data_IF_790099455396
#
_entry.id   IF_790099455396
#
_cell.length_a   1.000
_cell.length_b   1.000
_cell.length_c   1.000
_cell.angle_alpha   90.00
_cell.angle_beta   90.00
_cell.angle_gamma   90.00
#
_symmetry.space_group_name_H-M   'P 1'
#
loop_
_entity.id
_entity.type
_entity.pdbx_description
1 polymer ?
#
# COMPACT_ATOMS: atom_id res chain seq x y z
N UNK A 1 95.21 5.44 31.45
CA UNK A 1 96.07 4.31 30.98
C UNK A 1 94.76 3.19 30.13
N UNK A 2 95.69 2.95 29.37
CA UNK A 2 95.18 1.32 28.71
C UNK A 2 94.30 0.39 29.49
N UNK A 3 93.75 -0.47 29.17
CA UNK A 3 93.53 -1.02 27.98
C UNK A 3 92.17 -1.85 27.70
N UNK A 4 91.50 -2.40 26.55
CA UNK A 4 91.33 -3.48 26.44
C UNK A 4 89.40 -3.47 25.76
N UNK A 5 88.71 -3.90 24.76
CA UNK A 5 89.16 -4.87 23.94
C UNK A 5 88.50 -5.13 22.61
N UNK A 6 88.91 -5.93 21.74
CA UNK A 6 89.37 -6.25 21.01
C UNK A 6 87.76 -7.28 20.26
N UNK A 7 86.84 -6.75 19.23
CA UNK A 7 86.98 -7.71 17.47
C UNK A 7 85.61 -7.82 17.36
N UNK A 8 85.34 -6.90 15.77
CA UNK A 8 85.13 -7.68 14.98
C UNK A 8 83.72 -8.97 14.73
N UNK A 9 83.15 -8.37 13.68
CA UNK A 9 82.69 -7.68 12.32
C UNK A 9 81.38 -8.26 11.52
N UNK A 10 81.27 -7.25 10.99
CA UNK A 10 80.08 -6.93 10.25
C UNK A 10 80.62 -7.32 8.75
N UNK A 11 79.63 -7.97 7.72
CA UNK A 11 79.70 -7.99 6.27
C UNK A 11 78.48 -7.86 5.34
N UNK A 12 78.33 -7.23 4.89
CA UNK A 12 77.36 -7.28 3.44
C UNK A 12 78.04 -6.19 2.86
N UNK A 13 78.19 -6.09 1.68
CA UNK A 13 78.77 -5.44 0.25
C UNK A 13 77.33 -4.94 -0.66
N UNK A 14 77.72 -3.47 -1.02
CA UNK A 14 76.39 -2.88 -2.11
C UNK A 14 76.93 -3.80 -3.56
N UNK A 15 75.09 -3.32 -4.25
CA UNK A 15 75.59 -3.00 -5.59
C UNK A 15 74.25 -2.43 -6.08
N UNK A 16 74.44 -0.54 -6.48
CA UNK A 16 74.71 -0.51 -7.90
C UNK A 16 72.92 -0.01 -8.52
N UNK A 17 72.77 1.02 -8.69
CA UNK A 17 72.10 2.12 -9.44
C UNK A 17 71.99 1.42 -11.03
N UNK A 18 70.39 1.77 -11.12
CA UNK A 18 70.73 2.43 -12.90
C UNK A 18 69.11 3.23 -12.98
N UNK A 19 69.56 4.23 -13.72
CA UNK A 19 68.83 5.59 -14.10
C UNK A 19 67.81 5.15 -15.25
N UNK A 20 66.26 4.90 -15.30
CA UNK A 20 65.39 7.03 -15.06
C UNK A 20 65.18 7.23 -16.65
N UNK A 21 64.39 7.00 -17.50
CA UNK A 21 63.40 7.84 -18.17
C UNK A 21 62.03 8.20 -18.48
N UNK A 22 61.70 9.37 -18.19
CA UNK A 22 60.06 10.49 -18.20
C UNK A 22 59.47 10.31 -18.92
N UNK A 23 57.59 9.69 -18.62
CA UNK A 23 57.04 10.82 -19.16
C UNK A 23 56.02 11.56 -18.37
N UNK A 24 55.40 12.89 -18.00
CA UNK A 24 54.48 13.28 -17.60
C UNK A 24 53.91 14.04 -18.37
N UNK A 25 52.44 13.44 -17.62
CA UNK A 25 51.10 14.60 -18.25
C UNK A 25 50.76 15.00 -16.29
N UNK A 26 51.04 16.29 -16.23
CA UNK A 26 50.10 16.60 -15.39
C UNK A 26 48.54 16.54 -15.77
N UNK A 27 47.45 16.12 -15.27
CA UNK A 27 45.77 16.86 -15.65
C UNK A 27 45.15 16.94 -14.13
N UNK A 28 44.70 18.30 -13.68
CA UNK A 28 43.90 18.65 -12.38
C UNK A 28 43.17 17.51 -11.22
N UNK A 29 43.63 17.31 -10.55
CA UNK A 29 43.03 16.79 -9.11
C UNK A 29 41.75 17.20 -9.07
N UNK A 30 40.59 16.89 -10.01
CA UNK A 30 39.23 17.01 -9.37
C UNK A 30 38.97 15.77 -8.38
N UNK A 31 39.66 15.46 -7.44
CA UNK A 31 39.43 14.42 -6.49
C UNK A 31 37.61 14.68 -5.87
N UNK A 32 36.87 13.99 -7.29
CA UNK A 32 35.73 13.61 -6.32
C UNK A 32 35.95 12.33 -6.23
N UNK A 33 36.02 11.50 -4.65
CA UNK A 33 35.76 10.43 -4.12
C UNK A 33 34.06 10.36 -4.31
N UNK A 34 34.17 8.96 -5.59
CA UNK A 34 32.76 8.61 -5.28
C UNK A 34 32.57 8.20 -3.98
N UNK A 35 31.15 8.75 -3.52
CA UNK A 35 29.94 8.22 -2.46
C UNK A 35 30.28 7.09 -1.83
N UNK A 36 30.55 7.02 -0.27
CA UNK A 36 30.62 6.23 0.05
C UNK A 36 29.43 4.67 -0.52
N UNK A 37 29.77 3.27 -0.78
CA UNK A 37 28.62 2.83 -0.99
C UNK A 37 27.48 2.47 0.01
N UNK A 38 26.12 2.52 -0.38
CA UNK A 38 25.43 2.51 1.06
C UNK A 38 25.74 1.26 1.87
N UNK A 39 25.60 1.99 3.39
CA UNK A 39 25.73 0.66 4.01
C UNK A 39 24.30 0.10 3.72
N UNK A 40 24.45 -1.38 4.03
CA UNK A 40 23.49 -2.26 3.89
C UNK A 40 22.96 -2.70 5.46
N UNK A 41 21.63 -2.74 6.16
CA UNK A 41 21.21 -2.76 7.08
C UNK A 41 20.02 -3.44 7.43
N UNK A 42 20.31 -5.08 8.17
CA UNK A 42 19.20 -5.82 8.07
C UNK A 42 18.12 -5.62 9.04
N UNK A 43 16.83 -5.67 8.50
CA UNK A 43 15.78 -5.41 9.72
C UNK A 43 14.85 -6.79 9.72
N UNK A 44 14.74 -6.90 10.89
CA UNK A 44 13.67 -7.69 11.67
C UNK A 44 13.37 -8.31 13.01
N UNK A 45 12.81 -8.58 13.10
CA UNK A 45 12.00 -9.25 14.98
C UNK A 45 11.57 -8.15 15.54
N UNK A 46 11.34 -8.03 16.71
CA UNK A 46 10.30 -7.11 17.85
C UNK A 46 11.18 -5.71 18.21
N UNK A 47 10.54 -5.03 17.31
CA UNK A 47 11.03 -3.49 18.07
C UNK A 47 10.09 -2.83 19.05
N UNK A 48 10.74 -2.54 19.98
CA UNK A 48 10.46 -2.01 21.38
C UNK A 48 10.75 -0.74 21.89
N UNK A 49 11.70 0.15 21.17
CA UNK A 49 11.93 1.26 21.60
C UNK A 49 12.08 2.03 19.92
N UNK A 50 12.25 3.26 19.56
CA UNK A 50 11.98 4.06 19.04
C UNK A 50 13.05 3.76 17.68
N UNK A 51 12.76 3.35 16.91
CA UNK A 51 13.89 3.19 15.27
C UNK A 51 13.72 3.73 14.28
N UNK A 52 14.86 4.55 13.82
CA UNK A 52 14.57 5.65 12.79
C UNK A 52 15.42 5.00 11.49
N UNK A 53 14.79 4.76 10.42
CA UNK A 53 15.68 4.72 9.39
C UNK A 53 15.99 5.76 8.28
N UNK A 54 17.11 6.05 7.94
CA UNK A 54 17.83 7.04 7.10
C UNK A 54 17.86 6.56 5.78
N UNK A 55 18.45 8.04 4.79
CA UNK A 55 18.74 7.96 3.82
C UNK A 55 19.56 7.33 3.71
N UNK A 56 20.19 7.10 2.59
CA UNK A 56 21.47 6.84 1.90
C UNK A 56 21.98 5.56 2.68
N UNK A 57 20.98 4.66 3.37
CA UNK A 57 20.89 3.30 3.90
C UNK A 57 20.47 2.55 2.98
N UNK A 58 21.02 1.13 2.47
CA UNK A 58 19.61 -0.06 1.69
C UNK A 58 19.47 -0.98 3.34
N UNK A 59 18.13 -1.08 3.29
CA UNK A 59 17.49 -2.04 4.44
C UNK A 59 17.01 -3.15 3.78
N UNK A 60 17.37 -4.02 4.11
CA UNK A 60 17.03 -5.88 3.56
C UNK A 60 15.91 -5.95 4.77
N UNK A 61 14.46 -5.97 4.31
CA UNK A 61 13.96 -7.08 5.35
C UNK A 61 14.36 -8.41 5.19
N UNK A 62 14.81 -9.16 6.40
CA UNK A 62 15.09 -10.38 6.68
C UNK A 62 14.63 -11.41 7.44
N UNK A 63 13.30 -10.83 7.70
CA UNK A 63 12.06 -11.45 8.16
C UNK A 63 10.93 -10.51 9.35
N UNK A 64 9.85 -10.72 9.94
CA UNK A 64 8.90 -10.04 9.91
C UNK A 64 9.39 -8.32 11.05
N UNK A 65 8.91 -7.66 11.02
CA UNK A 65 9.20 -6.49 11.78
C UNK A 65 8.57 -6.12 12.55
N UNK A 66 8.14 -6.20 14.25
CA UNK A 66 7.28 -6.25 14.81
C UNK A 66 6.92 -5.07 15.70
N UNK A 67 6.88 -3.79 16.03
CA UNK A 67 6.46 -3.08 16.16
C UNK A 67 5.19 -2.65 17.55
N UNK A 68 5.82 -2.41 18.53
CA UNK A 68 5.30 -2.70 19.72
C UNK A 68 4.86 -1.27 20.70
N UNK A 69 4.35 -1.20 20.72
CA UNK A 69 4.08 0.11 21.94
C UNK A 69 4.54 0.11 23.09
N UNK A 70 5.49 1.80 23.41
CA UNK A 70 5.05 2.70 22.81
C UNK A 70 6.37 2.79 21.88
N UNK A 71 6.65 2.25 21.21
CA UNK A 71 7.97 2.72 19.70
C UNK A 71 7.16 3.36 18.83
N UNK A 72 7.68 3.44 18.03
CA UNK A 72 7.62 4.64 16.93
C UNK A 72 8.87 4.51 15.76
N UNK A 73 8.24 3.65 14.29
CA UNK A 73 9.30 3.17 13.77
C UNK A 73 9.09 4.83 12.64
N UNK A 74 9.98 5.38 12.56
CA UNK A 74 10.38 6.65 11.38
C UNK A 74 11.46 6.28 10.50
N UNK A 75 10.54 6.43 9.23
CA UNK A 75 11.32 6.06 7.88
C UNK A 75 11.35 7.40 7.13
N UNK A 76 12.44 8.23 6.90
CA UNK A 76 13.07 9.10 6.45
C UNK A 76 12.93 9.11 4.75
N UNK A 77 12.63 10.49 4.17
CA UNK A 77 12.07 10.23 2.44
C UNK A 77 13.10 9.83 1.83
N UNK A 78 13.02 9.15 0.65
CA UNK A 78 13.65 8.10 -0.06
C UNK A 78 14.43 7.13 0.03
N UNK A 79 14.18 6.64 1.69
CA UNK A 79 14.47 5.39 2.30
C UNK A 79 13.83 4.33 1.25
N UNK A 80 14.65 3.14 0.73
CA UNK A 80 14.06 1.61 0.34
C UNK A 80 14.23 0.96 1.18
N UNK A 81 13.59 -0.04 1.49
CA UNK A 81 13.38 -1.34 2.18
C UNK A 81 13.21 -2.20 0.73
N UNK A 82 13.98 -3.74 1.03
CA UNK A 82 13.73 -4.53 -0.04
C UNK A 82 13.81 -5.80 1.10
N UNK A 83 12.53 -6.26 1.00
CA UNK A 83 12.29 -8.06 1.24
C UNK A 83 12.93 -8.76 0.62
N UNK A 84 13.56 -9.67 1.84
CA UNK A 84 14.75 -10.78 1.40
C UNK A 84 13.51 -11.88 0.65
N UNK A 85 14.35 -13.15 -0.37
CA UNK A 85 13.67 -13.73 -0.70
C UNK A 85 13.32 -14.57 0.40
N UNK A 86 12.26 -15.10 0.66
CA UNK A 86 12.03 -16.12 1.82
C UNK A 86 10.58 -16.80 1.40
N UNK A 87 10.82 -18.55 2.36
CA UNK A 87 9.27 -19.50 2.91
C UNK A 87 8.93 -18.97 3.38
N UNK A 88 9.33 -18.52 4.85
CA UNK A 88 8.61 -17.97 6.01
C UNK A 88 8.11 -16.45 5.46
N UNK A 89 6.58 -15.72 6.01
CA UNK A 89 6.50 -14.35 6.35
C UNK A 89 7.16 -13.62 6.32
N UNK A 90 7.09 -12.80 5.69
CA UNK A 90 8.18 -11.28 5.86
C UNK A 90 6.97 -9.93 5.71
N UNK A 91 7.12 -8.88 6.63
CA UNK A 91 6.14 -8.57 6.55
C UNK A 91 6.57 -7.15 7.57
N UNK A 92 5.70 -6.11 7.54
CA UNK A 92 6.27 -5.30 9.05
C UNK A 92 4.42 -5.22 9.55
N UNK A 93 4.91 -4.93 10.89
CA UNK A 93 3.16 -5.06 11.55
C UNK A 93 3.77 -3.94 12.12
N UNK A 94 2.67 -2.68 12.63
CA UNK A 94 2.73 -2.19 13.93
C UNK A 94 1.59 -2.40 14.66
N UNK A 95 1.84 -2.79 15.68
CA UNK A 95 0.59 -2.93 16.32
C UNK A 95 -0.32 -2.21 17.91
N UNK A 96 -0.73 -2.29 18.27
CA UNK A 96 -1.89 -1.59 18.50
C UNK A 96 -0.83 -0.21 19.95
N UNK A 97 -0.76 0.43 20.13
CA UNK A 97 -0.22 1.86 20.90
C UNK A 97 0.99 1.74 20.05
N UNK A 98 1.90 1.41 19.27
CA UNK A 98 3.28 1.74 18.47
C UNK A 98 2.56 2.43 17.41
N UNK A 99 3.43 3.24 16.53
CA UNK A 99 3.31 4.05 15.46
C UNK A 99 4.40 3.53 14.60
N UNK A 100 4.01 4.57 13.26
CA UNK A 100 4.47 4.45 12.02
C UNK A 100 4.72 6.22 11.35
N UNK A 101 5.99 6.43 11.15
CA UNK A 101 5.70 7.89 10.56
C UNK A 101 6.89 7.61 9.62
N UNK A 102 6.12 7.56 8.27
CA UNK A 102 6.81 7.36 7.02
C UNK A 102 6.32 8.31 6.14
N UNK A 103 7.36 9.26 5.82
CA UNK A 103 6.81 10.15 5.05
C UNK A 103 7.81 10.98 3.88
N UNK A 104 7.68 10.56 2.76
CA UNK A 104 8.25 10.37 1.61
C UNK A 104 8.02 11.61 1.26
N UNK A 105 8.25 12.05 0.00
CA UNK A 105 8.36 13.63 -1.55
C UNK A 105 7.97 12.76 -2.23
N UNK A 106 6.95 13.99 -3.60
CA UNK A 106 6.98 13.55 -4.79
C UNK A 106 8.60 12.87 -5.43
N UNK A 107 9.28 13.46 -5.24
CA UNK A 107 10.71 13.61 -5.67
C UNK A 107 11.44 11.75 -5.07
N UNK A 108 11.16 11.71 -3.65
CA UNK A 108 11.87 11.28 -3.69
C UNK A 108 10.63 10.13 -1.97
N UNK A 109 10.16 9.37 -2.86
CA UNK A 109 9.25 8.78 -2.16
C UNK A 109 9.88 7.24 -1.22
N UNK A 110 9.10 6.88 -0.54
CA UNK A 110 9.68 6.09 0.39
C UNK A 110 9.18 4.96 -0.48
N UNK A 111 10.16 3.77 -0.86
CA UNK A 111 9.88 2.59 -1.14
C UNK A 111 9.87 1.41 -0.82
N UNK A 112 9.15 0.51 -0.62
CA UNK A 112 9.02 -1.09 -0.29
C UNK A 112 8.77 -1.94 -0.81
N UNK A 113 9.66 -2.60 -1.29
CA UNK A 113 9.60 -3.83 -2.14
C UNK A 113 10.46 -5.13 -2.54
N UNK A 114 9.87 -6.54 -2.80
CA UNK A 114 10.37 -7.40 -2.97
C UNK A 114 11.87 -7.97 -3.87
N UNK A 115 13.06 -9.07 -3.32
CA UNK A 115 14.04 -8.88 -4.30
C UNK A 115 13.68 -9.31 -5.23
N UNK A 116 13.06 -10.55 -5.36
CA UNK A 116 12.98 -11.03 -6.63
C UNK A 116 11.87 -10.77 -7.54
N UNK A 117 10.67 -9.21 -7.30
CA UNK A 117 9.77 -8.57 -7.43
C UNK A 117 8.58 -9.31 -8.16
N UNK A 118 8.49 -10.72 -7.57
CA UNK A 118 6.91 -11.62 -7.82
C UNK A 118 6.11 -10.58 -6.89
N UNK A 119 4.60 -10.75 -7.81
CA UNK A 119 3.69 -11.18 -6.68
C UNK A 119 3.87 -11.50 -5.66
N UNK A 120 3.38 -11.36 -4.65
CA UNK A 120 3.36 -12.45 -3.59
C UNK A 120 4.81 -12.36 -2.73
N UNK A 121 5.95 -11.51 -3.37
CA UNK A 121 7.23 -11.84 -2.68
C UNK A 121 7.44 -11.27 -1.38
N UNK A 122 6.28 -10.91 -0.91
CA UNK A 122 6.29 -10.34 1.01
C UNK A 122 4.89 -9.97 1.15
N UNK A 123 4.85 -9.56 2.85
CA UNK A 123 3.83 -9.89 3.27
C UNK A 123 2.73 -8.42 3.35
N UNK A 124 3.56 -7.41 3.04
CA UNK A 124 3.43 -5.57 2.81
C UNK A 124 3.22 -4.87 3.95
N UNK A 125 2.40 -4.49 4.61
CA UNK A 125 2.33 -3.70 5.82
C UNK A 125 0.87 -3.47 6.56
N UNK A 126 0.94 -3.42 7.85
CA UNK A 126 0.00 -4.04 8.80
C UNK A 126 -0.23 -2.83 9.83
N UNK A 127 -1.32 -2.40 9.97
CA UNK A 127 -1.56 -1.72 10.93
C UNK A 127 -2.89 -1.78 11.36
N UNK A 128 -2.23 -2.10 13.16
CA UNK A 128 -3.38 -2.32 14.23
C UNK A 128 -3.66 -1.35 14.90
N UNK A 129 -5.03 -0.41 15.20
CA UNK A 129 -5.42 0.61 15.93
C UNK A 129 -6.34 0.16 16.90
N UNK A 130 -6.77 1.45 17.57
CA UNK A 130 -7.98 0.95 18.81
C UNK A 130 -9.36 1.41 18.12
N UNK A 131 -9.29 2.21 16.95
CA UNK A 131 -11.05 2.11 16.58
C UNK A 131 -11.94 1.28 16.15
N UNK A 132 -13.24 1.69 16.53
CA UNK A 132 -14.08 0.53 16.55
C UNK A 132 -14.63 -0.38 15.15
N UNK A 133 -14.42 -1.23 15.13
CA UNK A 133 -14.51 -3.06 14.28
C UNK A 133 -15.91 -3.75 14.90
N UNK A 134 -16.79 -3.86 14.25
CA UNK A 134 -18.06 -4.84 14.02
C UNK A 134 -17.52 -6.19 14.14
N UNK A 135 -16.16 -6.67 14.17
CA UNK A 135 -15.97 -7.67 14.01
C UNK A 135 -15.43 -8.53 15.79
N UNK A 136 -16.00 -7.06 16.40
CA UNK A 136 -15.73 -7.43 18.28
C UNK A 136 -14.26 -7.16 18.44
N UNK A 137 -13.70 -7.89 19.40
CA UNK A 137 -12.36 -7.83 19.80
C UNK A 137 -11.63 -8.80 18.96
N UNK A 138 -11.16 -8.28 17.82
CA UNK A 138 -9.99 -9.14 16.52
C UNK A 138 -8.96 -9.29 16.72
N UNK A 139 -8.34 -10.36 16.00
CA UNK A 139 -6.94 -10.37 15.68
C UNK A 139 -6.28 -10.40 14.63
N UNK A 140 -5.84 -9.80 14.22
CA UNK A 140 -5.34 -9.17 12.74
C UNK A 140 -4.91 -11.07 12.15
N UNK A 141 -5.63 -10.98 10.90
CA UNK A 141 -5.06 -12.47 9.99
C UNK A 141 -3.19 -12.67 9.85
N UNK A 142 -2.62 -11.30 9.48
CA UNK A 142 -1.08 -11.48 9.83
C UNK A 142 -0.60 -11.16 11.15
N UNK A 143 0.22 -12.01 11.74
CA UNK A 143 1.30 -12.24 13.05
C UNK A 143 0.18 -11.57 14.36
N UNK A 144 -1.29 -12.25 14.27
CA UNK A 144 -2.18 -12.21 15.38
C UNK A 144 -2.36 -11.21 16.15
N UNK A 145 -2.12 -9.72 16.01
CA UNK A 145 -1.87 -8.81 16.79
C UNK A 145 -3.28 -8.59 17.07
N UNK A 146 -3.64 -7.99 18.32
CA UNK A 146 -5.14 -7.42 18.51
C UNK A 146 -5.06 -5.94 17.94
N UNK A 147 -6.22 -5.27 17.49
CA UNK A 147 -7.21 -4.72 16.57
C UNK A 147 -8.41 -4.32 17.18
N UNK A 148 -8.46 -3.26 17.04
CA UNK A 148 -10.31 -3.20 17.65
C UNK A 148 -10.23 -1.93 18.49
N UNK A 149 -11.00 -1.32 18.98
CA UNK A 149 -11.34 -0.74 19.98
C UNK A 149 -12.89 0.30 20.35
N UNK A 150 -12.50 1.54 21.07
CA UNK A 150 -13.05 2.36 20.75
C UNK A 150 -13.00 3.94 20.80
N UNK A 151 -11.89 4.20 20.68
CA UNK A 151 -11.01 4.76 19.92
C UNK A 151 -11.03 5.60 19.12
N UNK A 152 -12.52 5.79 18.13
CA UNK A 152 -12.31 6.46 16.55
C UNK A 152 -11.47 7.43 16.18
N UNK A 153 -10.69 8.19 17.13
CA UNK A 153 -9.48 9.29 16.74
C UNK A 153 -8.03 8.47 16.87
N UNK A 154 -8.15 7.26 17.54
CA UNK A 154 -6.72 6.95 17.07
C UNK A 154 -5.57 6.95 15.99
N UNK A 155 -4.30 7.22 16.72
CA UNK A 155 -3.42 7.89 15.97
C UNK A 155 -2.39 6.91 15.41
N UNK A 156 -2.39 5.91 14.82
CA UNK A 156 -1.34 4.86 14.24
C UNK A 156 -0.06 5.37 13.40
N UNK A 157 -0.03 6.86 12.96
CA UNK A 157 0.84 7.72 12.70
C UNK A 157 0.52 8.26 11.30
N UNK A 158 1.57 8.29 10.43
CA UNK A 158 1.72 8.81 9.28
C UNK A 158 2.47 7.98 8.26
N UNK A 159 1.19 7.61 7.11
CA UNK A 159 1.95 7.59 5.80
C UNK A 159 1.76 8.46 4.58
N UNK A 160 3.26 8.80 3.91
CA UNK A 160 3.19 9.71 3.06
C UNK A 160 3.99 9.47 2.06
N UNK A 161 3.59 9.95 0.44
CA UNK A 161 4.45 9.79 -0.68
C UNK A 161 5.33 7.97 -0.30
N UNK A 162 4.32 7.05 -0.52
CA UNK A 162 5.05 5.70 -0.57
C UNK A 162 4.61 4.52 -0.82
N UNK A 163 5.37 4.28 -1.17
CA UNK A 163 5.08 2.55 -2.72
C UNK A 163 5.42 1.33 -1.92
N UNK A 164 4.35 0.33 -1.82
CA UNK A 164 4.54 -0.97 -2.14
C UNK A 164 4.81 -1.53 -2.80
N UNK A 165 5.34 -2.21 -3.12
CA UNK A 165 5.54 -3.39 -4.50
C UNK A 165 5.74 -4.64 -4.29
N UNK A 166 5.13 -5.89 -5.25
CA UNK A 166 4.85 -6.60 -5.05
C UNK A 166 4.40 -7.46 -3.50
N UNK A 167 4.26 -6.81 -2.76
CA UNK A 167 3.10 -7.50 -1.96
C UNK A 167 2.38 -8.97 -2.40
N UNK A 168 1.40 -9.41 -0.90
CA UNK A 168 0.55 -10.48 -1.14
C UNK A 168 1.04 -11.89 -0.87
N UNK A 169 1.93 -12.34 0.08
CA UNK A 169 2.66 -12.98 0.51
C UNK A 169 1.40 -13.95 1.14
N UNK A 170 1.34 -15.28 0.28
CA UNK A 170 0.39 -16.40 1.10
C UNK A 170 1.15 -17.28 2.38
N UNK A 171 0.36 -16.79 3.63
CA UNK A 171 0.50 -17.63 4.55
C UNK A 171 0.11 -19.19 4.65
N UNK A 172 -1.29 -19.08 4.16
CA UNK A 172 -2.00 -20.64 4.33
C UNK A 172 -2.86 -20.73 3.15
N UNK A 173 -3.24 -21.56 2.56
CA UNK A 173 -4.36 -21.61 1.90
C UNK A 173 -5.33 -20.98 1.67
N UNK A 174 -5.57 -20.48 2.92
CA UNK A 174 -7.17 -19.74 3.35
C UNK A 174 -6.64 -18.14 3.58
N UNK A 175 -5.27 -17.89 3.99
CA UNK A 175 -4.94 -16.61 4.25
C UNK A 175 -3.87 -15.94 3.58
N UNK A 176 -3.74 -14.55 2.91
CA UNK A 176 -2.92 -14.05 2.17
C UNK A 176 -2.73 -12.52 2.89
N UNK A 177 -1.69 -11.97 2.25
CA UNK A 177 -1.13 -10.53 2.86
C UNK A 177 -1.42 -9.33 2.02
N UNK A 178 -1.96 -8.64 2.36
CA UNK A 178 -2.76 -7.47 1.49
C UNK A 178 -1.15 -6.42 1.04
N UNK A 179 -1.52 -5.54 0.54
CA UNK A 179 -0.33 -4.50 0.36
C UNK A 179 -0.35 -3.81 1.63
N UNK A 180 -1.69 -3.40 2.06
CA UNK A 180 -1.75 -2.30 2.93
C UNK A 180 -2.29 -2.85 3.58
N UNK A 181 -3.08 -3.36 4.57
CA UNK A 181 -4.30 -3.62 6.05
C UNK A 181 -4.20 -2.79 7.13
N UNK A 182 -5.32 -1.95 7.37
CA UNK A 182 -6.19 -1.43 7.98
C UNK A 182 -6.36 -1.76 8.78
N UNK A 183 -6.43 -2.43 10.09
CA UNK A 183 -7.09 -3.12 11.39
C UNK A 183 -7.46 -2.29 11.88
N UNK A 184 -8.78 -1.63 12.15
CA UNK A 184 -9.37 -0.97 13.37
C UNK A 184 -8.50 0.66 13.66
N UNK A 185 -8.02 1.45 12.33
CA UNK A 185 -7.11 2.83 12.30
C UNK A 185 -8.19 3.45 12.69
N UNK A 186 -7.85 4.68 13.38
CA UNK A 186 -8.60 5.63 13.77
C UNK A 186 -8.36 6.33 12.46
N UNK A 187 -9.27 7.35 12.84
CA UNK A 187 -9.29 8.89 12.09
C UNK A 187 -8.34 9.91 12.24
N UNK A 188 -7.51 9.71 13.69
CA UNK A 188 -6.34 10.42 14.14
C UNK A 188 -5.19 9.93 13.20
N UNK A 189 -5.38 9.33 11.93
CA UNK A 189 -3.83 8.77 11.17
C UNK A 189 -3.74 9.70 10.08
N UNK A 190 -2.82 9.67 9.59
CA UNK A 190 -2.93 10.47 8.11
C UNK A 190 -2.23 9.54 7.29
N UNK A 191 -2.74 9.39 6.41
CA UNK A 191 -2.57 8.35 4.71
C UNK A 191 -3.04 9.19 3.41
N UNK A 192 -2.37 9.38 2.83
CA UNK A 192 -2.33 10.13 1.57
C UNK A 192 -0.92 9.96 0.78
N UNK A 193 -1.40 10.50 -0.44
CA UNK A 193 0.16 9.57 -1.44
C UNK A 193 0.49 8.36 -1.17
N UNK A 194 -0.48 7.02 -1.33
CA UNK A 194 0.45 5.67 -1.19
C UNK A 194 -0.51 5.17 -2.31
N UNK A 195 0.89 3.74 -2.88
CA UNK A 195 0.27 3.37 -3.94
C UNK A 195 1.16 2.01 -3.58
N UNK A 196 -0.14 1.10 -4.01
CA UNK A 196 0.47 -0.81 -4.18
C UNK A 196 0.49 -0.83 -5.69
N UNK A 197 1.15 -2.05 -5.71
CA UNK A 197 1.98 -1.96 -7.35
C UNK A 197 1.89 -3.25 -7.41
N UNK A 198 1.36 -3.69 -8.28
CA UNK A 198 1.57 -5.67 -8.71
C UNK A 198 2.06 -6.30 -7.42
N UNK A 199 0.53 -6.42 -7.13
CA UNK A 199 0.86 -7.08 -4.97
C UNK A 199 -0.40 -8.91 -5.51
N UNK A 200 -0.07 -9.96 -5.10
CA UNK A 200 -0.86 -10.98 -5.23
C UNK A 200 -2.33 -11.03 -4.52
N UNK A 201 -2.52 -10.08 -3.47
CA UNK A 201 -3.29 -10.04 -3.03
C UNK A 201 -4.08 -8.77 -2.89
N UNK A 202 -4.91 -8.59 -2.09
CA UNK A 202 -5.36 -6.98 -2.35
C UNK A 202 -4.54 -6.01 -2.10
N UNK A 203 -5.04 -4.86 -2.81
CA UNK A 203 -4.58 -3.71 -2.68
C UNK A 203 -4.01 -2.80 -1.45
N UNK A 204 -5.22 -2.06 -1.07
CA UNK A 204 -5.92 -1.78 0.04
C UNK A 204 -6.82 -1.88 1.14
N UNK A 205 -6.69 -2.71 1.81
CA UNK A 205 -7.80 -3.48 2.87
C UNK A 205 -8.37 -2.92 4.24
N UNK A 206 -9.44 -2.43 4.24
CA UNK A 206 -9.99 -1.78 5.40
C UNK A 206 -10.64 -2.86 6.29
N UNK A 207 -10.22 -3.17 7.71
CA UNK A 207 -10.91 -3.97 8.82
C UNK A 207 -11.21 -3.28 9.88
N UNK A 208 -12.73 -2.28 9.69
CA UNK A 208 -13.24 -1.66 10.33
C UNK A 208 -12.48 -0.51 10.49
N UNK A 209 -12.68 0.20 11.86
CA UNK A 209 -12.21 1.54 11.96
C UNK A 209 -12.60 2.81 10.98
N UNK A 210 -12.09 3.72 10.97
CA UNK A 210 -12.44 5.31 10.60
C UNK A 210 -10.95 6.05 10.53
N UNK A 211 -10.19 5.49 9.53
CA UNK A 211 -8.93 5.90 9.35
C UNK A 211 -9.45 6.70 7.90
N UNK A 212 -9.06 8.17 7.61
CA UNK A 212 -8.93 8.85 6.17
C UNK A 212 -8.35 8.33 5.06
N UNK A 213 -8.20 8.01 4.27
CA UNK A 213 -7.20 7.93 2.74
C UNK A 213 -7.53 8.88 2.01
N UNK A 214 -6.38 9.57 1.33
CA UNK A 214 -6.62 10.34 0.10
C UNK A 214 -4.98 10.50 -1.07
N UNK A 215 -5.18 10.47 -2.50
CA UNK A 215 -4.41 10.28 -3.40
C UNK A 215 -4.06 8.19 -3.35
N UNK A 216 -4.82 7.80 -3.19
CA UNK A 216 -4.35 6.32 -3.25
C UNK A 216 -4.28 5.52 -4.11
N UNK A 217 -3.19 4.62 -5.35
CA UNK A 217 -3.14 4.12 -6.07
C UNK A 217 -3.09 2.57 -6.34
N UNK A 218 -3.81 2.23 -7.02
CA UNK A 218 -3.72 0.31 -6.80
C UNK A 218 -3.72 0.03 -8.23
N UNK A 219 -2.68 -0.46 -8.81
CA UNK A 219 -2.44 -1.12 -9.74
C UNK A 219 -1.44 -2.90 -9.69
N UNK A 220 -2.04 -3.37 -10.09
CA UNK A 220 -2.15 -4.69 -10.78
C UNK A 220 -1.96 -5.63 -9.55
N UNK A 221 -2.91 -5.65 -8.26
CA UNK A 221 -3.27 -6.27 -7.26
C UNK A 221 -3.66 -7.36 -7.74
N UNK A 222 -3.96 -8.58 -7.46
CA UNK A 222 -4.21 -9.44 -8.02
C UNK A 222 -5.75 -10.45 -7.42
N UNK A 223 -5.98 -9.71 -6.23
CA UNK A 223 -7.70 -9.83 -5.86
C UNK A 223 -8.66 -8.36 -6.12
N UNK A 224 -9.14 -8.12 -4.83
CA UNK A 224 -9.34 -6.59 -4.35
C UNK A 224 -8.10 -5.38 -4.71
N UNK A 225 -8.52 -4.42 -5.37
CA UNK A 225 -7.68 -2.99 -5.45
C UNK A 225 -8.15 -2.62 -4.23
N UNK A 226 -9.31 -2.36 -4.07
CA UNK A 226 -9.80 -1.86 -2.45
C UNK A 226 -10.92 -2.79 -2.10
N UNK A 227 -10.94 -3.09 -0.76
CA UNK A 227 -11.48 -3.57 -0.26
C UNK A 227 -11.42 -2.98 1.30
N UNK A 228 -13.10 -3.18 1.75
CA UNK A 228 -13.18 -2.85 2.88
C UNK A 228 -14.23 -3.92 3.76
N UNK A 229 -14.38 -3.95 5.09
CA UNK A 229 -14.83 -4.82 5.51
C UNK A 229 -14.96 -4.43 7.08
N UNK A 230 -15.81 -5.40 8.22
CA UNK A 230 -15.72 -4.86 9.61
C UNK A 230 -16.18 -3.76 10.15
N UNK A 231 -17.34 -2.65 9.16
CA UNK A 231 -17.86 -1.46 9.86
C UNK A 231 -16.86 -0.46 9.43
N UNK A 232 -16.26 0.00 8.71
CA UNK A 232 -15.15 0.80 8.26
C UNK A 232 -15.97 2.04 7.79
N UNK A 233 -15.65 3.19 8.59
CA UNK A 233 -16.66 4.30 8.21
C UNK A 233 -15.92 5.37 7.82
N UNK A 234 -14.70 5.33 7.56
CA UNK A 234 -14.00 6.81 6.77
C UNK A 234 -13.89 6.90 5.56
N UNK A 235 -13.54 8.18 5.10
CA UNK A 235 -13.24 9.06 4.14
C UNK A 235 -12.33 8.32 3.22
N UNK A 236 -12.53 8.29 1.83
CA UNK A 236 -11.46 8.31 0.52
C UNK A 236 -11.85 9.33 -0.18
N UNK A 237 -10.93 9.78 -0.79
CA UNK A 237 -10.48 11.07 -1.88
C UNK A 237 -9.49 10.73 -2.84
N UNK A 238 -10.18 10.89 -4.58
CA UNK A 238 -8.92 10.50 -5.19
C UNK A 238 -8.52 8.95 -5.04
N UNK A 239 -8.79 7.95 -5.07
CA UNK A 239 -8.86 6.54 -5.46
C UNK A 239 -8.06 6.16 -6.53
N UNK A 240 -7.53 5.33 -6.95
CA UNK A 240 -7.61 5.13 -8.63
C UNK A 240 -7.13 3.99 -8.75
N UNK A 241 -8.16 2.65 -9.56
CA UNK A 241 -7.26 1.50 -9.50
C UNK A 241 -7.33 1.45 -10.97
N UNK A 242 -6.37 0.70 -11.60
CA UNK A 242 -5.82 0.19 -12.60
C UNK A 242 -5.43 -0.91 -12.73
N UNK A 243 -6.11 -2.17 -13.34
CA UNK A 243 -5.95 -3.33 -13.43
C UNK A 243 -5.27 -3.74 -14.67
N UNK A 244 -5.12 -4.81 -15.47
CA UNK A 244 -4.39 -5.10 -16.81
C UNK A 244 -4.33 -6.88 -16.30
N UNK A 245 -3.44 -7.38 -15.41
CA UNK A 245 -3.60 -8.86 -15.49
C UNK A 245 -5.19 -8.88 -15.11
N UNK A 246 -5.82 -10.77 -15.75
CA UNK A 246 -6.48 -11.05 -16.09
C UNK A 246 -7.20 -11.63 -14.59
N UNK A 247 -6.13 -11.99 -14.04
CA UNK A 247 -6.66 -12.37 -12.20
C UNK A 247 -7.04 -11.54 -11.14
N UNK A 248 -6.73 -10.04 -11.61
CA UNK A 248 -7.12 -8.75 -10.33
C UNK A 248 -9.03 -9.09 -10.80
N UNK A 249 -9.33 -9.33 -9.36
CA UNK A 249 -10.91 -9.28 -9.38
C UNK A 249 -11.41 -8.57 -9.14
N UNK A 250 -12.09 -7.53 -7.78
CA UNK A 250 -13.19 -6.36 -7.94
C UNK A 250 -11.75 -4.90 -8.14
N UNK A 251 -12.62 -4.01 -8.37
CA UNK A 251 -11.94 -2.67 -8.67
C UNK A 251 -12.27 -2.57 -6.91
N UNK A 252 -13.64 -2.29 -6.75
CA UNK A 252 -14.00 -2.43 -5.38
C UNK A 252 -14.52 -3.63 -4.66
N UNK A 253 -13.92 -4.19 -3.47
CA UNK A 253 -15.25 -4.95 -2.74
C UNK A 253 -15.64 -4.31 -1.79
N UNK A 254 -16.74 -4.79 -0.84
CA UNK A 254 -17.33 -3.67 0.00
C UNK A 254 -18.21 -4.71 0.75
N UNK A 255 -18.07 -4.62 1.94
CA UNK A 255 -18.56 -5.47 3.01
C UNK A 255 -19.06 -4.69 4.13
N UNK A 256 -20.04 -5.38 5.18
CA UNK A 256 -20.20 -4.39 6.29
C UNK A 256 -19.10 -5.79 7.00
N UNK A 257 -19.93 -7.10 6.79
CA UNK A 257 -19.37 -8.45 7.74
C UNK A 257 -19.95 -9.45 6.96
N UNK A 258 -19.18 -9.95 6.36
CA UNK A 258 -19.91 -11.68 5.89
C UNK A 258 -20.07 -12.47 6.76
N UNK A 259 -20.71 -12.90 8.10
CA UNK A 259 -21.68 -13.32 8.54
C UNK A 259 -22.33 -13.27 9.36
N UNK A 260 -22.18 -12.07 9.91
CA UNK A 260 -23.45 -10.86 10.26
C UNK A 260 -23.65 -9.54 9.35
N UNK A 261 -24.42 -9.13 8.03
CA UNK A 261 -24.95 -8.31 7.79
C UNK A 261 -25.51 -6.94 7.92
N UNK A 262 -25.95 -7.10 9.38
CA UNK A 262 -26.43 -6.15 10.01
C UNK A 262 -25.68 -5.77 11.46
N UNK A 263 -24.23 -6.34 11.42
CA UNK A 263 -23.80 -5.76 12.07
C UNK A 263 -23.07 -4.60 12.84
N UNK A 264 -22.84 -4.00 13.71
CA UNK A 264 -22.83 -2.94 14.36
C UNK A 264 -21.45 -2.55 14.86
N UNK A 265 -20.66 -1.15 14.73
CA UNK A 265 -20.68 -0.06 13.17
C UNK A 265 -21.11 -0.51 12.26
N UNK A 266 -22.29 -0.22 11.28
CA UNK A 266 -22.30 -0.47 10.10
C UNK A 266 -21.40 -0.16 9.29
N UNK A 267 -20.75 -0.69 8.47
CA UNK A 267 -19.36 0.16 7.18
C UNK A 267 -20.19 0.78 6.50
N UNK A 268 -19.55 2.33 6.17
CA UNK A 268 -20.45 3.54 5.15
C UNK A 268 -19.66 4.56 5.46
N UNK A 269 -18.64 3.81 4.56
CA UNK A 269 -17.55 5.04 4.36
C UNK A 269 -17.89 6.46 3.17
N UNK A 270 -17.76 7.44 3.00
CA UNK A 270 -17.31 8.30 1.92
C UNK A 270 -16.51 8.31 1.08
N UNK A 271 -16.83 7.87 0.05
CA UNK A 271 -15.46 7.93 -1.46
C UNK A 271 -15.74 9.06 -2.20
N UNK A 272 -15.00 10.21 -2.58
CA UNK A 272 -15.16 11.23 -3.99
C UNK A 272 -13.89 10.57 -4.53
N UNK A 273 -14.43 11.63 -5.52
CA UNK A 273 -13.26 11.63 -7.06
C UNK A 273 -12.67 10.24 -7.24
N UNK A 274 -12.88 9.28 -7.81
CA UNK A 274 -12.47 8.13 -8.16
C UNK A 274 -12.70 8.13 -9.43
N UNK A 275 -11.20 7.16 -9.75
CA UNK A 275 -11.35 6.57 -11.11
C UNK A 275 -10.60 4.85 -11.38
N UNK A 276 -11.87 3.84 -11.95
CA UNK A 276 -11.48 2.82 -11.71
C UNK A 276 -11.65 2.12 -13.07
N UNK A 277 -10.64 1.22 -13.62
CA UNK A 277 -10.39 0.76 -14.45
C UNK A 277 -9.73 -0.59 -14.40
N UNK A 278 -11.18 -1.75 -14.86
CA UNK A 278 -10.51 -3.09 -14.67
C UNK A 278 -9.93 -3.82 -15.92
N UNK A 279 -9.37 -4.98 -16.31
CA UNK A 279 -8.52 -5.94 -16.95
C UNK A 279 -9.51 -6.11 -18.20
N UNK A 280 -10.88 -6.03 -18.29
CA UNK A 280 -11.88 -5.92 -19.24
C UNK A 280 -12.30 -8.40 -18.94
N UNK A 281 -11.84 -8.25 -17.60
CA UNK A 281 -12.21 -9.72 -17.42
C UNK A 281 -13.16 -10.34 -17.65
N UNK A 282 -13.07 -12.13 -18.49
CA UNK A 282 -14.62 -12.56 -18.24
C UNK A 282 -14.97 -13.88 -17.74
N UNK A 283 -14.16 -14.04 -16.28
CA UNK A 283 -14.21 -14.66 -15.19
C UNK A 283 -14.41 -13.50 -14.27
N UNK A 284 -13.38 -12.94 -13.92
CA UNK A 284 -13.73 -11.55 -12.84
C UNK A 284 -14.30 -10.30 -13.28
N UNK A 285 -15.92 -10.35 -13.27
CA UNK A 285 -16.21 -9.16 -13.79
C UNK A 285 -16.27 -7.73 -13.12
N UNK A 286 -16.24 -8.05 -12.10
CA UNK A 286 -16.86 -6.79 -11.05
C UNK A 286 -16.15 -5.68 -11.33
N UNK A 287 -17.07 -4.43 -11.06
CA UNK A 287 -15.66 -3.30 -10.45
C UNK A 287 -16.07 -3.12 -9.42
N UNK A 288 -17.42 -2.03 -9.13
CA UNK A 288 -17.34 -1.78 -7.62
C UNK A 288 -18.64 -2.91 -6.84
N UNK A 289 -18.17 -4.03 -6.12
CA UNK A 289 -19.10 -5.03 -5.68
C UNK A 289 -19.86 -4.52 -4.37
N UNK A 290 -20.75 -3.88 -3.93
CA UNK A 290 -21.69 -3.63 -2.84
C UNK A 290 -21.62 -4.57 -2.57
N UNK A 291 -21.52 -5.75 -1.07
CA UNK A 291 -22.13 -6.44 -0.56
C UNK A 291 -22.43 -6.80 0.71
N UNK A 292 -22.62 -7.78 1.47
CA UNK A 292 -22.66 -8.53 2.82
C UNK A 292 -23.38 -7.44 3.96
N UNK A 293 -24.43 -6.59 3.65
CA UNK A 293 -24.98 -5.37 4.25
C UNK A 293 -24.25 -4.23 3.93
N UNK A 294 -23.61 -3.60 3.58
CA UNK A 294 -22.40 -2.78 3.41
C UNK A 294 -23.39 -1.54 2.87
N UNK A 295 -22.55 -0.55 4.05
CA UNK A 295 -23.52 1.07 3.07
C UNK A 295 -22.61 2.11 2.03
N UNK A 296 -22.55 2.60 1.64
CA UNK A 296 -21.75 3.42 0.73
C UNK A 296 -22.39 5.09 0.63
N UNK A 297 -21.69 6.03 0.58
CA UNK A 297 -21.72 7.34 0.12
C UNK A 297 -20.84 7.36 -0.85
N UNK A 298 -21.06 7.29 -2.31
CA UNK A 298 -19.83 7.54 -3.18
C UNK A 298 -20.26 8.94 -4.16
N UNK A 299 -18.95 9.70 -4.50
CA UNK A 299 -19.41 11.37 -4.88
C UNK A 299 -18.39 11.09 -5.88
N UNK A 300 -18.67 10.95 -7.18
CA UNK A 300 -17.73 11.23 -8.45
C UNK A 300 -17.20 9.74 -8.61
N UNK A 301 -17.43 9.19 -9.54
CA UNK A 301 -16.98 7.86 -9.85
C UNK A 301 -16.90 7.42 -11.51
N UNK A 302 -15.34 7.10 -11.64
CA UNK A 302 -15.75 6.56 -13.32
C UNK A 302 -15.18 4.94 -13.57
N UNK A 303 -16.26 4.59 -13.24
CA UNK A 303 -15.69 2.74 -13.81
C UNK A 303 -15.91 1.94 -14.73
N UNK A 304 -14.76 1.24 -15.48
CA UNK A 304 -14.64 1.09 -16.74
C UNK A 304 -13.99 -0.67 -16.60
N UNK A 305 -13.85 -1.23 -17.92
CA UNK A 305 -13.46 -2.11 -17.66
C UNK A 305 -13.67 -3.58 -17.04
N UNK A 306 -14.57 -3.55 -16.58
CA UNK A 306 -15.44 -4.77 -15.86
C UNK A 306 -16.73 -4.43 -16.05
N UNK A 307 -17.34 -6.24 -17.14
CA UNK A 307 -18.90 -6.62 -17.36
C UNK A 307 -19.61 -5.89 -16.30
N UNK A 308 -19.25 -5.76 -15.24
CA UNK A 308 -20.34 -5.68 -13.81
C UNK A 308 -19.62 -4.45 -13.26
N UNK A 309 -19.99 -3.31 -13.74
CA UNK A 309 -19.36 -2.31 -13.22
C UNK A 309 -19.81 -1.88 -11.71
N UNK A 310 -20.77 -1.91 -11.57
CA UNK A 310 -21.67 -1.51 -10.06
C UNK A 310 -21.96 -2.92 -9.72
N UNK A 311 -22.24 -3.60 -8.93
CA UNK A 311 -23.10 -4.52 -8.33
C UNK A 311 -23.64 -4.82 -7.15
N UNK A 312 -24.69 -4.90 -6.89
CA UNK A 312 -25.36 -4.81 -5.10
C UNK A 312 -25.89 -6.55 -4.98
N UNK A 313 -25.20 -7.26 -3.89
CA UNK A 313 -25.88 -8.51 -4.17
C UNK A 313 -26.47 -8.74 -2.51
N UNK A 314 -26.92 -7.61 -2.03
CA UNK A 314 -27.56 -8.21 -0.42
C UNK A 314 -28.64 -7.13 -0.34
N UNK A 315 -29.63 -7.68 0.76
CA UNK A 315 -30.46 -7.11 1.08
C UNK A 315 -30.35 -6.00 1.29
N UNK A 316 -29.53 -5.72 2.66
CA UNK A 316 -29.21 -5.04 3.66
C UNK A 316 -28.48 -3.11 2.77
N UNK A 317 -27.62 -3.63 1.82
CA UNK A 317 -27.21 -2.95 0.87
C UNK A 317 -28.69 -2.26 -0.32
N UNK A 318 -29.06 -2.75 -0.61
CA UNK A 318 -30.48 -2.72 -1.55
C UNK A 318 -30.98 -2.04 -0.81
N UNK A 319 -31.55 -2.30 0.07
CA UNK A 319 -32.22 -0.89 1.08
C UNK A 319 -31.93 -0.08 1.82
N UNK A 320 -30.46 0.05 1.69
CA UNK A 320 -29.89 1.00 2.11
C UNK A 320 -29.96 2.30 1.10
N UNK A 321 -29.51 1.85 -0.22
CA UNK A 321 -29.41 2.48 -1.59
C UNK A 321 -31.01 2.95 -1.90
N UNK A 322 -31.95 1.88 -1.73
CA UNK A 322 -33.83 2.49 -2.00
C UNK A 322 -34.04 3.39 -1.42
N UNK A 323 -33.84 3.63 -0.21
CA UNK A 323 -34.22 4.19 0.77
C UNK A 323 -33.40 5.65 1.33
N UNK A 324 -32.28 6.05 0.33
CA UNK A 324 -31.40 6.99 0.38
C UNK A 324 -30.42 6.46 1.63
N UNK A 325 -30.51 5.83 2.14
CA UNK A 325 -29.13 6.10 3.30
C UNK A 325 -27.84 5.97 3.16
N UNK A 326 -27.33 5.14 1.74
CA UNK A 326 -26.62 5.24 1.13
C UNK A 326 -26.72 6.19 -0.28
N UNK A 327 -26.03 6.40 -0.97
CA UNK A 327 -25.84 7.76 -1.72
C UNK A 327 -25.10 7.01 -2.78
N UNK A 328 -25.68 7.38 -4.16
CA UNK A 328 -24.76 7.26 -5.19
C UNK A 328 -24.48 8.73 -5.79
N UNK A 329 -24.30 9.49 -6.20
CA UNK A 329 -24.08 11.09 -7.00
C UNK A 329 -22.56 11.01 -7.99
N UNK A 330 -22.68 11.26 -9.14
CA UNK A 330 -21.59 11.72 -9.81
C UNK A 330 -21.39 10.59 -10.34
N UNK A 331 -21.91 9.31 -10.55
CA UNK A 331 -21.02 8.09 -10.42
C UNK A 331 -21.59 7.12 -11.96
N UNK A 332 -20.57 7.83 -12.75
CA UNK A 332 -20.47 6.90 -14.41
C UNK A 332 -19.80 6.12 -14.35
N UNK A 333 -20.69 4.65 -15.20
CA UNK A 333 -20.60 3.33 -15.29
C UNK A 333 -20.37 2.96 -16.66
N UNK A 334 -19.71 1.96 -16.76
CA UNK A 334 -19.47 1.74 -18.86
C UNK A 334 -20.51 1.05 -19.24
N UNK A 335 -21.10 0.26 -18.27
CA UNK A 335 -22.09 -0.90 -18.35
C UNK A 335 -23.44 -0.58 -17.62
N UNK A 336 -24.22 -1.14 -16.61
CA UNK A 336 -25.57 -0.95 -16.54
C UNK A 336 -25.35 -1.94 -15.15
N UNK A 337 -25.99 -0.65 -14.51
CA UNK A 337 -25.80 -1.35 -12.85
C UNK A 337 -27.06 -2.78 -12.69
N UNK A 338 -26.30 -3.43 -11.93
CA UNK A 338 -26.12 -5.05 -11.68
C UNK A 338 -27.19 -5.11 -9.99
N UNK A 339 -28.02 -5.68 -9.78
CA UNK A 339 -28.78 -5.43 -8.80
C UNK A 339 -29.19 -7.04 -8.32
N UNK A 340 -28.10 -8.24 -8.09
CA UNK A 340 -28.73 -9.58 -7.94
C UNK A 340 -29.27 -10.20 -6.73
N UNK A 341 -29.84 -8.61 -5.80
CA UNK A 341 -30.79 -9.15 -4.81
C UNK A 341 -32.35 -9.84 -5.50
N UNK A 342 -32.65 -10.87 -5.12
CA UNK A 342 -34.01 -11.41 -5.55
C UNK A 342 -35.30 -10.36 -4.90
N UNK A 343 -35.82 -9.70 -6.37
CA UNK A 343 -36.82 -8.71 -6.19
C UNK A 343 -36.18 -7.35 -5.42
N UNK A 344 -34.86 -7.48 -6.35
CA UNK A 344 -34.24 -5.91 -5.53
C UNK A 344 -35.00 -4.69 -5.91
N UNK A 345 -34.60 -3.54 -4.68
CA UNK A 345 -35.42 -2.43 -4.94
C UNK A 345 -34.49 -1.28 -5.70
N UNK A 346 -32.97 -1.35 -5.77
CA UNK A 346 -32.22 -0.34 -5.93
C UNK A 346 -31.94 -1.00 -7.79
N UNK A 347 -32.74 0.28 -8.56
CA UNK A 347 -32.37 -0.55 -10.23
C UNK A 347 -32.06 0.36 -11.33
N UNK A 348 -31.79 0.33 -12.34
CA UNK A 348 -31.23 0.97 -13.19
C UNK A 348 -31.77 2.48 -13.25
N UNK A 349 -33.34 2.59 -12.72
CA UNK A 349 -34.30 3.80 -12.85
C UNK A 349 -33.95 4.74 -11.65
N UNK A 350 -33.64 3.82 -10.46
CA UNK A 350 -32.87 4.50 -9.26
C UNK A 350 -31.87 5.16 -8.98
N UNK A 351 -30.65 4.58 -10.00
CA UNK A 351 -29.68 5.03 -10.58
C UNK A 351 -29.40 6.56 -11.47
N UNK A 352 -30.12 6.28 -12.40
CA UNK A 352 -30.29 6.96 -12.88
C UNK A 352 -30.74 8.53 -12.81
N UNK A 353 -32.02 8.42 -11.76
CA UNK A 353 -32.27 9.54 -11.01
C UNK A 353 -31.81 10.43 -10.04
N UNK A 354 -30.53 9.41 -9.85
CA UNK A 354 -29.91 10.48 -8.70
C UNK A 354 -28.97 11.43 -10.04
N UNK A 355 -28.21 12.60 -8.76
CA UNK A 355 -27.51 13.23 -9.59
C UNK A 355 -26.26 13.02 -10.14
N UNK A 356 -26.20 13.61 -11.44
CA UNK A 356 -24.98 13.04 -12.60
C UNK A 356 -24.24 11.47 -12.56
N UNK A 357 -25.48 10.64 -12.27
CA UNK A 357 -25.48 9.31 -12.68
C UNK A 357 -25.42 9.02 -14.05
N UNK A 358 -24.54 8.09 -14.60
CA UNK A 358 -24.82 7.74 -15.98
C UNK A 358 -24.48 5.82 -16.06
N UNK A 359 -25.39 5.49 -17.23
CA UNK A 359 -24.90 4.41 -17.31
C UNK A 359 -24.56 4.56 -18.92
N UNK A 360 -23.44 3.23 -19.47
CA UNK A 360 -22.95 3.06 -20.52
C UNK A 360 -22.18 4.50 -21.05
N UNK A 361 -21.64 4.90 -20.14
CA UNK A 361 -20.75 6.10 -20.20
C UNK A 361 -19.71 5.67 -21.09
N UNK A 362 -19.11 6.33 -22.04
CA UNK A 362 -18.14 6.75 -22.37
C UNK A 362 -16.66 6.72 -21.60
N UNK A 363 -16.23 6.10 -20.75
CA UNK A 363 -15.36 6.21 -19.91
C UNK A 363 -13.83 5.89 -20.55
N UNK A 364 -12.67 6.56 -20.70
CA UNK A 364 -11.61 6.24 -21.10
C UNK A 364 -10.97 5.28 -19.95
N UNK A 365 -9.68 3.92 -20.76
CA UNK A 365 -9.40 2.94 -20.31
C UNK A 365 -7.63 3.34 -19.96
N UNK A 366 -7.10 3.91 -20.93
CA UNK A 366 -5.91 3.76 -20.77
C UNK A 366 -5.07 4.23 -19.79
N UNK A 367 -3.85 3.94 -19.30
CA UNK A 367 -3.44 4.53 -18.19
C UNK A 367 -3.37 6.54 -18.40
N UNK A 368 -2.50 6.53 -19.84
CA UNK A 368 -2.42 7.77 -20.54
C UNK A 368 -3.63 8.75 -20.11
N UNK A 369 -4.73 8.12 -20.37
CA UNK A 369 -6.15 9.06 -20.67
C UNK A 369 -6.56 9.55 -18.50
N UNK A 370 -6.27 8.34 -18.24
CA UNK A 370 -6.71 8.44 -16.28
C UNK A 370 -5.81 9.54 -16.14
N UNK A 371 -4.00 8.98 -16.11
CA UNK A 371 -3.12 10.30 -16.30
C UNK A 371 -3.32 11.93 -16.55
N UNK A 372 -4.21 11.73 -17.76
CA UNK A 372 -4.11 12.85 -18.67
C UNK A 372 -5.76 13.52 -17.98
N UNK A 373 -6.30 13.04 -17.16
CA UNK A 373 -7.79 13.76 -16.79
C UNK A 373 -7.31 14.42 -15.70
N UNK A 374 -7.07 16.08 -15.40
CA UNK A 374 -6.67 17.44 -15.20
C UNK A 374 -6.83 17.00 -13.21
N UNK A 375 -8.18 16.29 -12.68
CA UNK A 375 -8.49 15.52 -11.69
C UNK A 375 -7.62 14.61 -10.79
N UNK A 376 -6.84 13.71 -11.96
CA UNK A 376 -5.96 12.95 -11.44
C UNK A 376 -4.41 13.28 -11.79
N UNK A 377 -4.20 14.76 -12.46
CA UNK A 377 -2.72 14.91 -12.99
C UNK A 377 -1.77 14.74 -11.97
N UNK A 378 -1.96 14.48 -10.73
CA UNK A 378 -0.85 14.31 -9.81
C UNK A 378 -0.59 12.57 -10.01
N UNK A 379 -1.09 11.59 -10.69
CA UNK A 379 -0.82 10.90 -11.43
C UNK A 379 1.04 10.32 -12.31
N UNK A 380 1.01 11.59 -12.65
CA UNK A 380 2.52 12.00 -13.06
C UNK A 380 3.53 12.35 -12.61
N UNK A 381 3.33 12.50 -11.25
CA UNK A 381 4.57 12.82 -10.05
C UNK A 381 4.82 11.87 -9.74
N UNK A 382 6.72 11.62 -10.01
CA UNK A 382 7.36 10.89 -9.69
C UNK A 382 7.49 9.52 -8.16
N UNK A 383 6.03 9.89 -7.48
CA UNK A 383 6.03 8.52 -6.17
C UNK A 383 5.49 7.46 -6.91
N UNK A 384 4.49 7.93 -8.30
CA UNK A 384 3.86 6.86 -9.06
C UNK A 384 4.68 6.43 -10.13
N UNK A 385 4.52 5.11 -9.50
CA UNK A 385 5.11 4.20 -11.03
C UNK A 385 3.79 3.44 -11.82
N UNK A 386 3.97 4.40 -12.99
CA UNK A 386 3.12 3.82 -14.27
C UNK A 386 3.33 2.32 -15.12
N UNK A 387 1.85 2.46 -15.38
CA UNK A 387 1.98 1.23 -15.87
C UNK A 387 2.91 1.19 -17.13
N UNK A 388 3.41 0.36 -17.46
CA UNK A 388 4.51 0.36 -18.71
C UNK A 388 3.83 -1.13 -19.75
#
# INVERSE_FOLDING_TARGET
MKTNFMKVSTWAMALCASMAVFTACNDDENGTTPPPAPSVENLGGIVTENMTLTANTEYKLTSQLQVKAPAVLTIEEGVKITAADSEDPIYILIEQGAKINAVGTVENPIVMTAENKTAGGWGGLHICGYAPTNAGSGFSEIGNAAYGGNDANDNSGVLKYIRLEYTGFALDDEHESNGISFYGVGAGTQVSYVQTYVGADDGLEFFGGTVNVDHCVVVDCTDDSFDWTEGWSGTATNLVAYQTDASCDCLIEADNNGDNFDATPVAHPTLRNLYLVGNGSSENKRGIRLRAGTRANIDGAKVAGKPNPLTIETTQTDDALANGTSVLKNVQIAGVLKNDVTGGKYLSANFLAGQGNAENAQIATTWDDVAGDLSFAWLNDAWVTAVQ
#
